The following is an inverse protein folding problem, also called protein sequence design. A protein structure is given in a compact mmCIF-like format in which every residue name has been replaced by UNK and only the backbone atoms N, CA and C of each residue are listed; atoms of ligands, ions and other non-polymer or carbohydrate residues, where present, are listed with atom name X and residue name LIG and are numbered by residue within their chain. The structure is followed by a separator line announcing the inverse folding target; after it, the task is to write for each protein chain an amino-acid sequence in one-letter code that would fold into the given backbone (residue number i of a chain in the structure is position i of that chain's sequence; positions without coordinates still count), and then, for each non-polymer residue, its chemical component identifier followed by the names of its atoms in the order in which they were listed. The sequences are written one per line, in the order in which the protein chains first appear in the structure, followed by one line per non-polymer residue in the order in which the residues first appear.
data_IF_815706364400
#
_entry.id   IF_815706364400
#
_cell.length_a   1.000
_cell.length_b   1.000
_cell.length_c   1.000
_cell.angle_alpha   90.00
_cell.angle_beta   90.00
_cell.angle_gamma   90.00
#
_symmetry.space_group_name_H-M   'P 1'
#
loop_
_entity.id
_entity.type
_entity.pdbx_description
1 polymer ?
#
# COMPACT_ATOMS: atom_id res chain seq x y z
N UNK A 1 37.34 57.23 38.01
CA UNK A 1 36.11 57.37 37.08
C UNK A 1 36.62 55.84 36.33
N UNK A 2 35.12 54.98 36.08
CA UNK A 2 34.96 53.86 35.42
C UNK A 2 36.36 53.41 34.07
N UNK A 3 36.36 52.06 34.74
CA UNK A 3 37.13 51.04 33.57
C UNK A 3 36.35 50.90 32.44
N UNK A 4 36.89 51.06 31.28
CA UNK A 4 36.44 51.00 30.18
C UNK A 4 37.17 49.74 29.48
N UNK A 5 36.12 48.28 29.63
CA UNK A 5 36.35 47.05 29.20
C UNK A 5 36.02 46.91 27.98
N UNK A 6 36.89 46.78 26.93
CA UNK A 6 36.98 46.70 25.45
C UNK A 6 36.64 44.91 25.16
N UNK A 7 35.10 44.71 25.06
CA UNK A 7 34.73 43.17 24.74
C UNK A 7 35.24 43.20 23.46
N UNK A 8 35.91 42.19 22.90
CA UNK A 8 36.02 41.71 21.68
C UNK A 8 34.45 40.89 21.46
N UNK A 9 34.24 41.03 20.35
CA UNK A 9 32.98 40.56 19.68
C UNK A 9 33.22 39.54 19.00
N UNK A 10 33.37 38.12 19.37
CA UNK A 10 33.82 36.57 18.05
C UNK A 10 32.46 36.78 17.37
N UNK A 11 31.96 37.12 15.99
CA UNK A 11 31.25 36.82 15.01
C UNK A 11 31.79 35.11 14.95
N UNK A 12 30.93 34.61 15.19
CA UNK A 12 30.88 33.08 15.51
C UNK A 12 30.04 32.37 13.65
N UNK A 13 30.66 32.54 12.48
CA UNK A 13 29.98 31.88 11.60
C UNK A 13 29.20 30.60 11.72
N UNK A 14 27.59 30.93 11.46
CA UNK A 14 26.54 29.78 11.69
C UNK A 14 26.47 29.53 10.03
N UNK A 15 27.60 28.51 9.50
CA UNK A 15 27.23 27.98 8.39
C UNK A 15 26.27 27.31 8.15
N UNK A 16 24.99 27.71 8.02
CA UNK A 16 23.83 26.73 7.81
C UNK A 16 24.65 26.57 6.29
N UNK A 17 24.72 24.65 6.65
CA UNK A 17 24.39 23.77 5.14
C UNK A 17 22.87 23.79 5.13
N UNK A 18 22.55 24.17 4.30
CA UNK A 18 21.00 23.68 3.31
C UNK A 18 21.85 22.68 2.54
N UNK A 19 21.62 21.88 2.92
CA UNK A 19 22.28 20.53 1.64
C UNK A 19 21.03 20.39 0.55
N UNK A 20 20.64 21.24 -0.51
CA UNK A 20 20.03 20.95 -1.51
C UNK A 20 20.03 19.52 -2.29
N UNK A 21 19.28 18.38 -1.23
CA UNK A 21 19.20 16.66 -2.02
C UNK A 21 18.53 17.40 -3.68
N UNK A 22 19.06 17.24 -4.44
CA UNK A 22 18.80 16.79 -5.48
C UNK A 22 18.80 14.98 -5.84
N UNK A 23 17.55 14.49 -4.93
CA UNK A 23 16.98 13.18 -5.00
C UNK A 23 17.12 13.01 -6.69
N UNK A 24 18.32 12.52 -7.26
CA UNK A 24 18.07 12.03 -8.68
C UNK A 24 17.30 10.92 -8.82
N UNK A 25 16.22 10.80 -10.13
CA UNK A 25 15.16 10.01 -10.20
C UNK A 25 16.31 8.32 -9.82
N UNK A 26 16.03 7.57 -9.39
CA UNK A 26 16.34 6.32 -9.12
C UNK A 26 15.60 5.85 -10.57
N UNK A 27 16.05 4.89 -11.24
CA UNK A 27 15.89 3.81 -12.24
C UNK A 27 14.72 3.42 -11.80
N UNK A 28 13.73 2.96 -12.41
CA UNK A 28 12.40 2.37 -12.15
C UNK A 28 12.63 1.28 -12.91
N UNK A 29 11.80 0.03 -12.48
CA UNK A 29 12.02 -0.88 -12.80
C UNK A 29 10.74 -1.01 -13.80
N UNK A 30 10.70 -1.89 -15.21
CA UNK A 30 8.88 -1.92 -15.45
C UNK A 30 8.34 -2.71 -14.47
N UNK A 31 7.46 -2.06 -14.44
CA UNK A 31 6.64 -3.19 -13.50
C UNK A 31 5.82 -4.18 -14.68
N UNK A 32 6.05 -5.24 -14.13
CA UNK A 32 4.69 -6.46 -14.88
C UNK A 32 3.48 -6.92 -14.49
N UNK A 33 2.37 -7.03 -15.29
CA UNK A 33 1.44 -7.30 -14.80
C UNK A 33 0.68 -8.43 -16.05
N UNK A 34 0.86 -9.55 -15.08
CA UNK A 34 0.82 -11.44 -15.64
C UNK A 34 -1.12 -11.28 -15.45
N UNK A 35 -1.85 -11.70 -16.44
CA UNK A 35 -2.85 -12.32 -16.08
C UNK A 35 -3.09 -13.28 -16.30
N UNK A 36 -3.85 -14.17 -14.82
CA UNK A 36 -3.80 -15.08 -14.33
C UNK A 36 -3.01 -16.12 -14.10
N UNK A 37 -1.66 -15.26 -13.26
CA UNK A 37 -0.81 -15.88 -12.89
C UNK A 37 -0.41 -17.97 -12.44
N UNK A 38 0.02 -18.72 -13.58
CA UNK A 38 -0.28 -19.97 -13.44
C UNK A 38 0.61 -20.72 -11.61
N UNK A 39 1.46 -19.71 -11.10
CA UNK A 39 2.44 -19.92 -9.82
C UNK A 39 1.17 -19.57 -8.59
N UNK A 40 -0.01 -18.86 -9.38
CA UNK A 40 -0.70 -18.28 -8.03
C UNK A 40 -2.28 -19.13 -8.33
N UNK A 41 -2.32 -20.45 -8.43
CA UNK A 41 -4.31 -20.53 -9.09
C UNK A 41 -4.58 -21.95 -7.84
N UNK A 42 -3.94 -22.43 -6.72
CA UNK A 42 -3.76 -23.44 -5.93
C UNK A 42 -4.26 -23.16 -4.52
N UNK A 43 -4.46 -22.05 -4.44
CA UNK A 43 -5.43 -21.15 -2.89
C UNK A 43 -6.43 -20.28 -3.39
N UNK A 44 -6.21 -19.42 -3.78
CA UNK A 44 -6.72 -18.16 -4.44
C UNK A 44 -6.88 -18.12 -5.29
N UNK A 45 -7.87 -18.21 -6.51
CA UNK A 45 -7.96 -17.82 -7.46
C UNK A 45 -7.45 -16.53 -8.05
N UNK A 46 -6.33 -16.19 -8.25
CA UNK A 46 -6.03 -14.92 -8.21
C UNK A 46 -5.80 -14.37 -10.09
N UNK A 47 -6.62 -13.70 -10.34
CA UNK A 47 -6.72 -13.12 -11.81
C UNK A 47 -5.54 -12.30 -12.49
N UNK A 48 -4.88 -11.16 -11.13
CA UNK A 48 -3.64 -10.42 -11.61
C UNK A 48 -2.43 -11.13 -10.95
N UNK A 49 -1.48 -10.70 -10.98
CA UNK A 49 0.42 -10.45 -10.32
C UNK A 49 0.67 -9.67 -11.25
N UNK A 50 1.05 -8.40 -10.39
CA UNK A 50 1.56 -7.55 -10.56
C UNK A 50 3.20 -6.96 -10.01
N UNK A 51 4.30 -7.22 -10.54
CA UNK A 51 5.33 -6.94 -9.77
C UNK A 51 6.47 -5.88 -10.25
N UNK A 52 6.80 -5.03 -8.90
CA UNK A 52 7.21 -3.84 -8.90
C UNK A 52 8.42 -3.65 -8.52
N UNK A 53 9.20 -2.58 -8.21
CA UNK A 53 10.46 -2.37 -8.10
C UNK A 53 9.89 -0.99 -7.23
N UNK A 54 11.36 0.15 -7.30
CA UNK A 54 11.40 1.69 -6.71
C UNK A 54 10.85 2.09 -7.84
N UNK A 55 9.66 3.11 -7.48
CA UNK A 55 9.27 4.34 -8.49
C UNK A 55 8.32 3.77 -9.77
N UNK A 56 8.16 2.44 -9.60
CA UNK A 56 6.96 1.63 -10.72
C UNK A 56 5.85 2.16 -10.53
N UNK A 57 4.51 1.88 -12.07
CA UNK A 57 3.73 2.19 -11.72
C UNK A 57 3.12 0.84 -12.80
N UNK A 58 1.89 0.50 -12.18
CA UNK A 58 1.25 -0.58 -13.38
C UNK A 58 -0.19 -0.35 -13.17
N UNK A 59 -0.54 -0.42 -14.52
CA UNK A 59 -2.20 -0.04 -14.92
C UNK A 59 -2.82 -1.43 -15.65
N UNK A 60 -3.74 -1.55 -14.70
CA UNK A 60 -5.20 -2.78 -15.81
C UNK A 60 -6.55 -3.33 -14.94
N UNK A 61 -7.04 -3.40 -15.96
CA UNK A 61 -8.49 -3.58 -15.53
C UNK A 61 -8.96 -5.01 -15.77
N UNK A 62 -10.35 -5.10 -14.80
CA UNK A 62 -11.10 -6.22 -14.77
C UNK A 62 -12.76 -5.97 -14.49
N UNK A 63 -13.58 -7.03 -13.73
CA UNK A 63 -14.76 -7.12 -13.13
C UNK A 63 -14.90 -8.07 -12.09
N UNK A 64 -15.88 -6.60 -11.66
CA UNK A 64 -16.00 -7.42 -10.46
C UNK A 64 -17.89 -7.44 -10.35
N UNK A 65 -18.19 -7.80 -9.16
CA UNK A 65 -19.90 -8.01 -8.77
C UNK A 65 -19.82 -6.63 -7.95
N UNK A 66 -21.36 -6.12 -8.23
CA UNK A 66 -21.56 -4.68 -7.44
C UNK A 66 -21.30 -4.83 -6.00
N UNK A 67 -21.52 -6.13 -5.06
CA UNK A 67 -21.58 -6.12 -3.61
C UNK A 67 -20.54 -7.29 -3.48
N UNK A 68 -19.57 -7.43 -4.48
CA UNK A 68 -18.70 -8.41 -3.92
C UNK A 68 -17.80 -8.32 -2.70
N UNK A 69 -17.29 -6.94 -2.27
CA UNK A 69 -16.76 -6.64 -1.41
C UNK A 69 -16.97 -6.88 0.11
N UNK A 70 -18.41 -6.31 -0.35
CA UNK A 70 -19.30 -6.78 0.97
C UNK A 70 -20.94 -6.80 0.51
N UNK A 71 -20.90 -8.07 0.84
CA UNK A 71 -22.82 -8.37 0.84
C UNK A 71 -23.25 -7.99 2.19
N UNK A 72 -24.22 -7.37 2.39
CA UNK A 72 -25.37 -7.28 3.49
C UNK A 72 -25.76 -8.58 3.76
N UNK A 73 -26.17 -9.44 3.22
CA UNK A 73 -26.99 -10.96 3.31
C UNK A 73 -25.81 -11.20 3.66
N UNK A 74 -24.73 -11.32 3.58
CA UNK A 74 -23.68 -12.29 4.10
C UNK A 74 -23.51 -12.28 5.81
N UNK A 75 -23.44 -13.23 6.31
CA UNK A 75 -22.90 -13.12 8.07
C UNK A 75 -21.37 -12.35 8.08
N UNK A 76 -21.55 -11.78 9.48
CA UNK A 76 -20.52 -11.11 9.99
C UNK A 76 -19.82 -12.35 10.62
N UNK A 77 -18.15 -12.16 10.14
CA UNK A 77 -17.51 -11.13 9.49
C UNK A 77 -17.46 -11.28 8.14
N UNK A 78 -17.44 -12.40 7.53
CA UNK A 78 -17.63 -12.65 5.88
C UNK A 78 -18.24 -12.05 5.03
N UNK A 79 -18.58 -10.47 5.04
CA UNK A 79 -19.04 -10.05 4.09
C UNK A 79 -19.15 -10.09 2.84
N UNK A 80 -18.13 -10.44 2.22
CA UNK A 80 -17.01 -10.20 1.09
C UNK A 80 -17.79 -11.75 -0.05
N UNK A 81 -17.34 -11.50 -1.37
CA UNK A 81 -17.51 -12.81 -2.12
C UNK A 81 -15.94 -12.81 -2.51
N UNK A 82 -15.84 -14.91 -2.49
CA UNK A 82 -14.36 -14.34 -2.99
C UNK A 82 -14.35 -14.39 -4.26
N UNK A 83 -15.22 -15.62 -4.97
CA UNK A 83 -15.24 -15.39 -6.71
C UNK A 83 -15.88 -14.66 -7.51
N UNK A 84 -16.63 -13.33 -6.91
CA UNK A 84 -17.33 -12.07 -7.45
C UNK A 84 -16.10 -10.98 -7.51
N UNK A 85 -15.08 -11.28 -6.30
CA UNK A 85 -14.27 -10.04 -6.27
C UNK A 85 -13.20 -10.42 -7.27
N UNK A 86 -11.77 -9.51 -7.63
CA UNK A 86 -10.95 -9.66 -8.15
C UNK A 86 -9.89 -9.76 -7.35
N UNK A 87 -8.70 -10.64 -7.16
CA UNK A 87 -7.58 -11.27 -6.35
C UNK A 87 -6.15 -10.62 -6.90
N UNK A 88 -5.51 -9.39 -6.99
CA UNK A 88 -4.25 -9.42 -7.14
C UNK A 88 -3.15 -9.98 -6.76
N UNK A 89 -2.00 -10.51 -6.35
CA UNK A 89 -0.80 -10.53 -5.97
C UNK A 89 -0.45 -9.65 -6.47
N UNK A 90 0.39 -8.95 -5.86
CA UNK A 90 1.64 -7.66 -5.53
C UNK A 90 2.93 -8.24 -4.98
N UNK A 91 3.43 -8.27 -5.89
CA UNK A 91 5.00 -8.86 -5.54
C UNK A 91 5.86 -7.35 -5.54
N UNK A 92 6.51 -7.11 -4.03
CA UNK A 92 7.55 -6.10 -4.04
C UNK A 92 8.63 -6.62 -3.53
N UNK A 93 9.27 -7.79 -3.80
CA UNK A 93 10.37 -8.56 -3.06
C UNK A 93 11.47 -7.83 -3.76
N UNK A 94 11.39 -7.58 -4.91
CA UNK A 94 12.33 -6.92 -6.05
C UNK A 94 12.43 -5.84 -5.87
N UNK A 95 11.71 -5.12 -4.55
CA UNK A 95 11.74 -3.50 -3.92
C UNK A 95 12.79 -3.35 -3.16
N UNK A 96 13.94 -2.13 -2.95
CA UNK A 96 14.87 -1.53 -2.61
C UNK A 96 14.86 -1.32 -1.29
N UNK A 97 13.53 -1.37 -0.67
CA UNK A 97 13.50 -1.22 0.54
C UNK A 97 11.81 -0.72 0.76
N UNK A 98 11.52 -0.18 1.84
CA UNK A 98 10.33 -0.08 2.45
C UNK A 98 10.01 1.26 1.32
N UNK A 99 8.54 0.47 0.47
CA UNK A 99 7.76 1.81 -0.42
C UNK A 99 6.58 2.58 -0.07
N UNK A 100 5.95 3.09 -0.35
CA UNK A 100 5.07 3.82 0.11
C UNK A 100 3.92 3.63 -1.57
N UNK A 101 3.04 2.82 -1.09
CA UNK A 101 2.43 1.93 -2.11
C UNK A 101 0.73 2.89 -2.21
N UNK A 102 0.33 3.24 -3.49
CA UNK A 102 -0.53 3.46 -3.84
C UNK A 102 -1.15 3.30 -4.67
N UNK A 103 -2.89 2.28 -4.24
CA UNK A 103 -4.05 1.94 -5.21
C UNK A 103 -4.92 2.79 -5.33
N UNK A 104 -5.17 3.20 -6.61
CA UNK A 104 -6.24 4.12 -6.98
C UNK A 104 -7.02 2.38 -7.80
N UNK A 105 -8.48 2.74 -7.23
CA UNK A 105 -9.06 1.47 -7.95
C UNK A 105 -10.41 2.40 -8.48
N UNK A 106 -10.96 2.73 -9.95
CA UNK A 106 -11.68 3.49 -10.48
C UNK A 106 -12.42 2.56 -10.96
N UNK A 107 -13.62 3.00 -11.40
CA UNK A 107 -14.96 2.06 -12.58
C UNK A 107 -14.59 2.47 -12.99
N UNK A 108 -14.24 1.30 -14.22
CA UNK A 108 -13.49 0.81 -15.46
C UNK A 108 -15.02 1.54 -16.62
N UNK A 109 -14.95 0.81 -17.70
CA UNK A 109 -15.72 1.43 -19.19
C UNK A 109 -17.09 0.20 -19.08
N UNK A 110 -17.76 -0.44 -18.13
CA UNK A 110 -18.95 -0.93 -18.37
C UNK A 110 -19.57 -0.71 -16.61
N UNK A 111 -20.40 -0.66 -16.60
CA UNK A 111 -21.29 -0.67 -15.23
C UNK A 111 -21.06 0.36 -14.36
N UNK A 112 -21.68 0.32 -13.03
CA UNK A 112 -21.36 1.55 -12.19
C UNK A 112 -21.15 0.87 -11.18
N UNK A 113 -19.48 0.51 -10.97
CA UNK A 113 -19.30 0.31 -9.84
C UNK A 113 -19.24 1.55 -8.95
N UNK A 114 -18.58 1.33 -7.35
CA UNK A 114 -18.76 1.73 -6.17
C UNK A 114 -17.36 0.99 -5.84
N UNK A 115 -15.62 1.09 -6.34
CA UNK A 115 -14.88 -0.15 -5.80
C UNK A 115 -14.62 0.66 -4.18
N UNK A 116 -14.58 -0.60 -3.75
CA UNK A 116 -13.75 -0.95 -2.63
C UNK A 116 -12.52 -2.08 -2.47
N UNK A 117 -11.63 -1.82 -1.79
CA UNK A 117 -10.41 -2.79 -1.91
C UNK A 117 -9.94 -3.23 -0.16
N UNK A 118 -9.49 -4.78 -0.09
CA UNK A 118 -8.58 -4.68 1.13
C UNK A 118 -7.37 -5.43 0.64
N UNK A 119 -6.39 -5.13 1.54
CA UNK A 119 -4.93 -5.59 1.43
C UNK A 119 -4.90 -6.34 2.48
N UNK A 120 -3.86 -7.28 2.09
CA UNK A 120 -3.35 -8.57 2.83
C UNK A 120 -1.70 -8.84 2.69
N UNK A 121 -1.04 -8.34 4.04
CA UNK A 121 0.34 -9.57 3.59
C UNK A 121 0.31 -10.77 3.46
N UNK A 122 1.24 -11.25 2.61
CA UNK A 122 1.14 -12.72 2.72
C UNK A 122 0.36 -13.25 0.81
N UNK A 123 0.57 -14.34 0.45
CA UNK A 123 -0.01 -15.11 -0.58
C UNK A 123 -1.04 -16.60 0.02
N UNK A 124 -2.35 -16.51 -0.44
CA UNK A 124 -2.75 -17.73 -0.35
C UNK A 124 -2.75 -19.11 -1.15
N UNK A 125 -1.91 -19.51 -1.74
CA UNK A 125 -1.14 -20.87 -2.50
C UNK A 125 -1.76 -22.01 -2.26
N UNK A 126 -2.42 -22.80 -0.84
CA UNK A 126 -2.29 -23.77 -0.07
C UNK A 126 -4.20 -23.92 -0.21
N UNK A 127 -4.75 -23.29 0.14
CA UNK A 127 -6.20 -23.49 0.24
C UNK A 127 -6.80 -23.22 0.09
N UNK A 128 -7.27 -24.11 -0.71
CA UNK A 128 -8.18 -23.24 -2.36
C UNK A 128 -9.44 -22.93 -1.93
N UNK A 129 -9.81 -21.93 -2.46
CA UNK A 129 -11.52 -21.11 -2.70
C UNK A 129 -12.45 -21.75 -3.27
N UNK A 130 -12.38 -22.72 -3.41
CA UNK A 130 -13.27 -23.43 -4.25
C UNK A 130 -14.54 -24.11 -3.52
N UNK A 131 -14.48 -24.02 -2.40
CA UNK A 131 -15.26 -23.90 -1.61
C UNK A 131 -15.63 -23.20 -0.90
N UNK A 132 -14.89 -21.89 -0.37
CA UNK A 132 -14.84 -20.87 0.12
C UNK A 132 -15.13 -19.48 -0.46
N UNK A 133 -16.79 -19.42 -0.18
CA UNK A 133 -17.78 -18.47 -1.27
C UNK A 133 -17.33 -16.94 -0.58
N UNK A 134 -16.98 -17.26 1.04
CA UNK A 134 -17.05 -15.70 1.49
C UNK A 134 -15.70 -15.30 2.21
N UNK A 135 -15.29 -14.04 2.49
CA UNK A 135 -14.23 -13.56 3.10
C UNK A 135 -14.48 -12.47 3.54
N UNK A 136 -13.45 -12.35 5.10
CA UNK A 136 -13.40 -11.34 6.08
C UNK A 136 -12.70 -9.97 5.09
N UNK A 137 -13.43 -9.39 4.60
CA UNK A 137 -12.94 -7.68 4.08
C UNK A 137 -12.02 -6.78 4.74
N UNK A 138 -12.49 -6.98 5.99
CA UNK A 138 -12.33 -5.80 7.11
C UNK A 138 -11.32 -6.74 8.16
N UNK A 139 -10.97 -8.10 8.29
CA UNK A 139 -9.95 -8.57 9.02
C UNK A 139 -9.45 -9.96 8.40
N UNK A 140 -8.96 -10.96 8.86
CA UNK A 140 -8.09 -12.08 9.07
C UNK A 140 -9.19 -13.56 8.47
N UNK A 141 -8.75 -14.22 6.83
CA UNK A 141 -9.77 -14.51 6.59
C UNK A 141 -9.40 -16.29 6.89
N UNK A 142 -10.02 -16.71 7.77
CA UNK A 142 -10.43 -18.12 8.31
C UNK A 142 -9.99 -18.66 7.44
N UNK A 143 -10.09 -19.36 6.47
CA UNK A 143 -9.60 -20.23 5.63
C UNK A 143 -8.40 -20.18 4.74
N UNK A 144 -7.98 -19.27 4.62
CA UNK A 144 -6.43 -18.66 4.14
C UNK A 144 -5.87 -18.07 5.28
N UNK A 145 -5.51 -19.04 6.19
CA UNK A 145 -4.06 -18.60 7.23
C UNK A 145 -3.05 -17.58 6.44
N UNK A 146 -2.79 -18.18 5.35
CA UNK A 146 -1.53 -17.25 4.93
C UNK A 146 -1.82 -15.80 5.04
N UNK A 147 -2.77 -15.52 4.95
CA UNK A 147 -2.61 -14.10 4.46
C UNK A 147 -3.19 -13.34 5.96
N UNK A 148 -2.41 -12.67 6.10
CA UNK A 148 -2.14 -11.44 7.46
C UNK A 148 -3.33 -10.54 6.64
N UNK A 149 -3.95 -9.74 8.01
CA UNK A 149 -4.95 -8.23 7.23
C UNK A 149 -4.02 -7.19 7.31
N UNK A 150 -4.24 -6.32 6.72
CA UNK A 150 -3.08 -5.05 6.86
C UNK A 150 -4.17 -4.11 6.29
N UNK A 151 -5.15 -3.79 5.61
CA UNK A 151 -6.02 -2.47 5.16
C UNK A 151 -6.82 -3.05 5.10
N UNK A 152 -7.89 -1.66 4.48
CA UNK A 152 -8.91 -2.02 3.71
C UNK A 152 -9.85 -0.73 3.30
N UNK A 153 -10.21 -0.34 2.26
CA UNK A 153 -10.89 0.98 1.43
C UNK A 153 -12.34 0.97 1.55
N UNK A 154 -13.46 0.92 2.54
CA UNK A 154 -14.76 0.80 2.21
C UNK A 154 -14.89 1.88 1.58
N UNK A 155 -16.19 2.21 0.81
CA UNK A 155 -16.79 3.03 0.20
C UNK A 155 -17.70 3.81 0.33
N UNK A 156 -19.14 3.10 -0.39
CA UNK A 156 -20.36 4.06 0.12
C UNK A 156 -21.42 3.34 1.85
N UNK A 157 -20.76 1.74 1.89
CA UNK A 157 -21.37 1.16 2.92
C UNK A 157 -21.05 1.18 4.19
N UNK A 158 -20.51 2.13 4.74
CA UNK A 158 -19.94 2.27 5.85
C UNK A 158 -18.58 1.85 5.91
N UNK A 159 -18.01 1.23 7.58
CA UNK A 159 -16.81 1.20 8.09
C UNK A 159 -16.78 -0.52 7.43
N UNK A 160 -17.40 -1.28 7.79
CA UNK A 160 -17.47 -3.16 7.66
C UNK A 160 -18.17 -2.70 5.65
N UNK A 161 -18.46 -1.71 5.12
CA UNK A 161 -19.09 -2.17 3.73
C UNK A 161 -20.69 -2.28 3.59
N UNK A 162 -21.58 -3.01 4.38
CA UNK A 162 -22.41 -3.24 4.55
C UNK A 162 -23.62 -2.12 5.33
N UNK A 163 -23.76 -1.12 4.87
CA UNK A 163 -24.54 0.32 5.56
C UNK A 163 -24.86 0.96 4.08
N UNK A 164 -25.42 2.09 3.98
CA UNK A 164 -25.77 3.18 3.58
C UNK A 164 -24.85 4.53 3.61
N UNK A 165 -24.77 4.69 1.93
CA UNK A 165 -23.84 6.33 2.05
C UNK A 165 -23.86 6.69 0.41
N UNK A 166 -23.26 7.21 0.02
CA UNK A 166 -23.10 7.97 -0.75
C UNK A 166 -22.21 7.28 -1.71
N UNK A 167 -20.64 7.11 -1.55
CA UNK A 167 -20.05 6.55 -2.42
C UNK A 167 -19.24 7.37 -3.51
N UNK A 168 -18.20 6.87 -4.24
CA UNK A 168 -17.77 7.50 -5.22
C UNK A 168 -17.22 6.58 -6.25
N UNK A 169 -17.11 6.90 -6.93
CA UNK A 169 -16.85 6.06 -8.54
C UNK A 169 -15.36 5.90 -9.07
N UNK A 170 -14.40 6.40 -7.94
CA UNK A 170 -12.98 6.17 -7.90
C UNK A 170 -12.55 5.91 -6.10
N UNK A 171 -11.68 5.44 -5.49
CA UNK A 171 -11.17 5.20 -4.35
C UNK A 171 -9.93 5.31 -4.52
N UNK A 172 -8.56 5.96 -3.36
CA UNK A 172 -7.49 6.01 -3.80
C UNK A 172 -7.14 6.04 -2.14
N UNK A 173 -5.96 5.23 -2.17
CA UNK A 173 -5.20 5.73 -0.63
C UNK A 173 -3.90 4.82 -0.87
N UNK A 174 -3.08 5.02 0.13
CA UNK A 174 -1.77 4.90 0.18
C UNK A 174 -1.54 4.15 1.81
N UNK A 175 0.00 3.36 1.67
CA UNK A 175 0.30 2.72 3.19
C UNK A 175 1.65 2.14 2.60
N UNK A 176 2.83 2.28 3.61
CA UNK A 176 3.85 1.90 4.32
C UNK A 176 3.74 0.40 3.98
N UNK A 177 4.65 -0.05 2.95
CA UNK A 177 4.87 -2.04 2.88
C UNK A 177 6.88 -1.65 2.58
N UNK A 178 6.88 -3.15 3.10
CA UNK A 178 7.91 -3.42 3.47
C UNK A 178 8.40 -4.39 2.00
N UNK A 179 9.43 -4.85 1.84
CA UNK A 179 9.90 -5.78 0.37
C UNK A 179 9.11 -7.05 1.15
N UNK A 180 8.20 -7.54 0.23
CA UNK A 180 7.22 -8.76 0.25
C UNK A 180 6.24 -8.79 -0.69
N UNK A 181 5.25 -10.20 -0.70
CA UNK A 181 4.35 -11.02 -1.22
C UNK A 181 2.49 -10.01 -0.79
N UNK A 182 2.24 -9.61 -1.13
CA UNK A 182 0.64 -8.84 -0.55
C UNK A 182 -0.07 -9.36 -1.95
N UNK A 183 -1.30 -9.75 -1.36
CA UNK A 183 -3.19 -9.90 -1.75
C UNK A 183 -3.68 -8.81 -1.66
N UNK A 184 -4.00 -8.27 -2.68
CA UNK A 184 -5.17 -7.01 -2.85
C UNK A 184 -6.40 -7.53 -3.45
N UNK A 185 -7.63 -7.44 -2.36
CA UNK A 185 -9.02 -7.99 -3.16
C UNK A 185 -9.47 -6.30 -3.52
N UNK A 186 -9.84 -6.65 -5.02
CA UNK A 186 -10.71 -5.58 -5.51
C UNK A 186 -12.16 -5.79 -5.61
N UNK A 187 -13.22 -5.31 -5.14
CA UNK A 187 -14.48 -5.53 -5.52
C UNK A 187 -15.62 -4.02 -5.25
N UNK A 188 -16.63 -4.54 -5.30
CA UNK A 188 -17.67 -3.58 -5.06
C UNK A 188 -18.40 -2.96 -3.87
N UNK A 189 -18.70 -2.10 -3.50
CA UNK A 189 -19.55 -1.54 -2.20
C UNK A 189 -20.51 -0.83 -2.69
N UNK A 190 -21.16 -0.49 -3.58
CA UNK A 190 -22.46 0.48 -3.33
C UNK A 190 -23.14 0.66 -1.91
N UNK A 191 -23.83 1.74 -1.80
CA UNK A 191 -24.77 1.70 -0.83
C UNK A 191 -26.01 0.70 -0.74
N UNK A 192 -26.56 0.11 0.31
CA UNK A 192 -27.49 -0.81 0.44
C UNK A 192 -28.65 -0.60 -0.19
N UNK A 193 -29.02 1.15 -0.28
CA UNK A 193 -30.54 1.52 -0.55
C UNK A 193 -30.45 1.51 -2.29
N UNK A 194 -29.61 1.39 -2.77
CA UNK A 194 -28.98 1.44 -4.31
C UNK A 194 -29.38 -0.01 -4.91
N UNK A 195 -29.82 -1.13 -4.14
CA UNK A 195 -30.08 -2.48 -4.32
C UNK A 195 -29.15 -3.22 -5.66
N UNK A 196 -27.69 -2.49 -6.12
CA UNK A 196 -26.84 -2.42 -7.45
C UNK A 196 -26.50 -4.24 -7.36
N UNK A 197 -26.76 -4.70 -8.61
CA UNK A 197 -26.33 -5.89 -8.96
C UNK A 197 -25.44 -6.36 -10.01
N UNK A 198 -24.86 -7.30 -10.44
CA UNK A 198 -24.36 -7.68 -10.88
C UNK A 198 -22.88 -7.80 -11.63
N UNK A 199 -22.58 -7.92 -12.89
CA UNK A 199 -21.20 -7.30 -13.07
C UNK A 199 -20.77 -6.01 -13.32
N UNK A 200 -19.31 -5.65 -12.94
CA UNK A 200 -19.22 -4.09 -13.41
C UNK A 200 -17.54 -3.88 -13.66
N UNK A 201 -16.89 -2.99 -14.75
CA UNK A 201 -15.62 -3.21 -14.43
C UNK A 201 -14.92 -2.22 -13.54
N UNK A 202 -13.24 -2.34 -13.38
CA UNK A 202 -13.08 -1.53 -12.93
C UNK A 202 -11.67 -1.15 -13.48
N UNK A 203 -10.96 -0.37 -13.36
CA UNK A 203 -9.61 0.32 -13.80
C UNK A 203 -8.82 0.34 -12.51
N UNK A 204 -7.83 -0.37 -12.22
CA UNK A 204 -6.98 -0.41 -10.78
C UNK A 204 -5.66 0.25 -11.39
N UNK A 205 -4.74 1.33 -10.61
CA UNK A 205 -3.54 1.62 -10.70
C UNK A 205 -2.98 1.54 -9.67
N UNK A 206 -1.60 0.81 -9.53
CA UNK A 206 -0.74 0.98 -8.27
C UNK A 206 0.27 1.43 -8.85
N UNK A 207 0.95 2.14 -7.92
CA UNK A 207 2.22 3.13 -7.78
C UNK A 207 2.88 2.50 -6.56
N UNK A 208 4.58 3.07 -6.53
CA UNK A 208 5.29 2.56 -5.32
C UNK A 208 6.33 3.54 -5.36
N UNK A 209 6.83 4.25 -4.40
CA UNK A 209 8.08 5.25 -4.11
C UNK A 209 8.38 5.13 -2.83
N UNK A 210 10.09 4.59 -2.90
CA UNK A 210 10.55 4.24 -1.95
C UNK A 210 10.22 5.57 -0.77
N UNK A 211 10.63 4.74 0.54
CA UNK A 211 9.77 6.07 1.59
C UNK A 211 11.54 6.46 2.15
N UNK A 212 11.65 7.47 2.18
CA UNK A 212 12.77 8.57 2.87
C UNK A 212 13.13 7.95 4.09
N UNK A 213 14.43 7.40 4.30
CA UNK A 213 14.54 7.19 5.48
C UNK A 213 14.91 8.50 6.56
N UNK A 214 14.61 9.20 7.06
CA UNK A 214 14.88 10.54 7.97
C UNK A 214 16.23 10.85 8.09
N UNK A 215 16.66 11.47 7.49
CA UNK A 215 18.40 12.10 7.58
C UNK A 215 18.49 12.02 8.71
N UNK A 216 18.14 12.26 9.64
CA UNK A 216 18.33 12.21 11.16
C UNK A 216 19.35 10.69 11.19
N UNK A 217 19.33 9.57 10.73
CA UNK A 217 19.41 8.53 10.95
C UNK A 217 20.93 8.71 10.71
N UNK A 218 21.28 9.27 9.28
CA UNK A 218 22.38 9.40 8.56
C UNK A 218 23.30 10.19 9.98
N UNK A 219 22.64 11.63 9.92
CA UNK A 219 23.14 12.36 10.88
C UNK A 219 23.71 12.01 12.45
N UNK A 220 22.62 10.93 13.38
CA UNK A 220 23.34 10.93 14.46
C UNK A 220 24.16 9.13 13.68
N UNK A 221 24.34 8.95 12.90
CA UNK A 221 25.40 7.60 12.42
C UNK A 221 26.41 8.43 12.48
N UNK A 222 26.59 9.52 11.25
CA UNK A 222 28.21 10.00 10.84
C UNK A 222 28.12 11.41 12.17
N UNK A 223 27.76 11.47 12.68
CA UNK A 223 27.82 12.62 14.25
C UNK A 223 28.67 11.76 15.18
N UNK A 224 28.00 10.47 15.60
CA UNK A 224 28.80 9.40 16.44
C UNK A 224 30.17 8.86 16.07
N UNK A 225 30.02 8.87 14.65
CA UNK A 225 31.37 8.64 14.02
C UNK A 225 32.28 9.91 14.23
N UNK A 226 31.81 11.19 13.76
CA UNK A 226 32.57 12.25 14.18
C UNK A 226 33.41 12.30 15.52
N UNK A 227 32.63 12.26 16.48
CA UNK A 227 32.81 12.12 18.04
C UNK A 227 33.82 11.42 18.30
N UNK A 228 33.84 9.93 18.08
CA UNK A 228 34.14 8.89 18.34
C UNK A 228 36.04 9.94 17.53
N UNK A 229 35.95 10.22 16.47
CA UNK A 229 37.41 10.40 16.03
C UNK A 229 37.86 11.73 16.48
N UNK A 230 37.10 12.58 17.13
CA UNK A 230 37.50 13.75 17.77
C UNK A 230 38.03 12.89 19.26
N UNK A 231 37.00 12.53 19.59
CA UNK A 231 38.00 11.68 21.06
C UNK A 231 39.28 10.98 21.15
N UNK A 232 39.74 10.25 19.90
CA UNK A 232 40.78 10.01 19.48
C UNK A 232 41.96 10.75 19.36
N UNK A 233 41.75 11.65 18.99
CA UNK A 233 42.84 12.63 18.70
C UNK A 233 43.21 13.63 19.59
N UNK A 234 42.33 13.64 20.84
CA UNK A 234 42.65 13.97 22.02
C UNK A 234 43.58 13.37 23.10
N UNK A 235 43.11 11.72 22.85
CA UNK A 235 44.55 11.14 23.79
C UNK A 235 45.62 10.61 22.85
N UNK A 236 46.16 10.89 21.78
CA UNK A 236 47.64 10.70 21.08
C UNK A 236 48.18 11.87 21.26
N UNK A 237 47.66 13.23 21.93
CA UNK A 237 49.21 14.51 22.23
C UNK A 237 49.16 14.06 23.88
#
# INVERSE_FOLDING_TARGET
MNPITTRTRSLGLIAAAVGLWLAGVAPSHASTVTANPAGHQSGISYEWEVVMGDNDSATYSGAVGAKSWAEPGNPDPTPGWTHTSNWTVLDLTGASGTQLVTVTLGRGATGSLFPAFSVYAGVEDVNSDASNHTFNNTGAISWAPNLAYTYHLANAGGPIGTGNGTGLTSVSDNWVLAPGLYTINFGGNPALSLGQTGTHAFTATLTTAPVPVPAAAYLFGSGLIGLVGLARRKFSA
#
